data_IF_998518187138
#
_entry.id   IF_998518187138
#
_cell.length_a   1.000
_cell.length_b   1.000
_cell.length_c   1.000
_cell.angle_alpha   90.00
_cell.angle_beta   90.00
_cell.angle_gamma   90.00
#
_symmetry.space_group_name_H-M   'P 1'
#
loop_
_entity.id
_entity.type
_entity.pdbx_description
1 polymer ?
#
# COMPACT_ATOMS: atom_id res chain seq x y z
N UNK A 1 15.29 -22.48 -3.37
CA UNK A 1 15.09 -21.12 -3.62
C UNK A 1 16.62 -20.77 -3.56
N UNK A 2 16.73 -20.07 -4.60
CA UNK A 2 18.01 -19.53 -4.18
C UNK A 2 18.40 -17.85 -4.30
N UNK A 3 19.50 -17.39 -3.73
CA UNK A 3 19.13 -15.79 -3.49
C UNK A 3 18.47 -15.14 -4.53
N UNK A 4 19.25 -15.45 -5.72
CA UNK A 4 18.87 -14.68 -6.86
C UNK A 4 17.51 -15.02 -7.06
N UNK A 5 16.67 -16.49 -6.96
CA UNK A 5 15.41 -16.45 -7.01
C UNK A 5 14.62 -15.66 -6.16
N UNK A 6 15.32 -15.90 -4.90
CA UNK A 6 14.57 -14.51 -3.96
C UNK A 6 14.19 -12.89 -4.08
N UNK A 7 15.92 -12.50 -4.47
CA UNK A 7 15.86 -10.91 -5.03
C UNK A 7 14.53 -10.74 -6.39
N UNK A 8 14.52 -11.70 -7.49
CA UNK A 8 13.77 -11.58 -8.32
C UNK A 8 12.37 -11.38 -8.33
N UNK A 9 11.74 -11.83 -6.69
CA UNK A 9 10.49 -11.58 -6.21
C UNK A 9 10.20 -10.71 -5.09
N UNK A 10 11.07 -9.90 -5.16
CA UNK A 10 11.73 -8.74 -4.20
C UNK A 10 10.93 -7.71 -4.75
N UNK A 11 9.51 -6.90 -4.57
CA UNK A 11 8.87 -5.69 -5.28
C UNK A 11 10.38 -5.05 -4.90
N UNK A 12 11.10 -4.68 -3.90
CA UNK A 12 12.03 -3.77 -3.11
C UNK A 12 12.98 -4.04 -3.75
N UNK A 13 13.51 -4.47 -4.51
CA UNK A 13 14.90 -5.11 -5.48
C UNK A 13 14.05 -4.73 -6.90
N UNK A 14 13.30 -4.88 -7.40
CA UNK A 14 13.12 -4.92 -8.78
C UNK A 14 13.33 -3.34 -9.23
N UNK A 15 14.44 -3.18 -10.34
CA UNK A 15 14.45 -2.16 -11.36
C UNK A 15 13.42 -1.66 -12.12
N UNK A 16 12.52 -2.45 -12.43
CA UNK A 16 10.68 -1.97 -13.62
C UNK A 16 10.45 -0.44 -12.70
N UNK A 17 10.73 0.15 -11.64
CA UNK A 17 10.58 1.05 -10.66
C UNK A 17 11.13 1.97 -11.28
N UNK A 18 12.04 1.98 -11.88
CA UNK A 18 13.21 3.28 -12.44
C UNK A 18 12.82 3.87 -13.93
N UNK A 19 11.68 3.56 -14.36
CA UNK A 19 11.27 4.29 -15.84
C UNK A 19 10.76 5.51 -15.20
N UNK A 20 11.28 6.63 -16.01
CA UNK A 20 10.93 7.96 -15.66
C UNK A 20 9.56 8.06 -15.69
N UNK A 21 8.88 7.43 -16.81
CA UNK A 21 7.18 8.47 -17.27
C UNK A 21 5.97 7.03 -16.59
N UNK A 22 6.57 6.20 -16.15
CA UNK A 22 5.88 4.99 -15.37
C UNK A 22 4.89 5.29 -14.60
N UNK A 23 3.55 5.95 -14.39
CA UNK A 23 2.73 5.73 -13.11
C UNK A 23 2.72 7.23 -12.53
N UNK A 24 3.34 8.29 -13.42
CA UNK A 24 3.83 9.69 -13.50
C UNK A 24 1.84 10.43 -12.89
N UNK A 25 0.59 9.75 -13.05
CA UNK A 25 -0.24 9.86 -12.65
C UNK A 25 -1.08 9.13 -11.69
N UNK A 26 -0.40 8.33 -11.44
CA UNK A 26 -0.79 6.99 -10.29
C UNK A 26 -0.86 7.07 -8.94
N UNK A 27 -1.77 7.21 -8.51
CA UNK A 27 -1.63 7.55 -6.65
C UNK A 27 -1.45 5.79 -6.59
N UNK A 28 -0.50 6.09 -5.62
CA UNK A 28 0.10 4.68 -4.69
C UNK A 28 -0.61 4.76 -3.48
N UNK A 29 -1.17 3.55 -3.26
CA UNK A 29 -1.13 3.92 -0.95
C UNK A 29 -0.87 2.52 -0.72
N UNK A 30 -0.59 2.88 0.35
CA UNK A 30 0.57 1.65 1.50
C UNK A 30 0.00 1.57 2.33
N UNK A 31 -0.55 0.54 3.27
CA UNK A 31 -1.11 0.85 4.20
C UNK A 31 -0.45 -0.35 5.38
N UNK A 32 -0.63 -0.18 6.63
CA UNK A 32 -0.47 -1.72 7.51
C UNK A 32 -0.71 -0.90 8.82
N UNK A 33 -1.02 -1.59 9.71
CA UNK A 33 -1.35 -1.52 11.06
C UNK A 33 -0.52 -1.10 12.03
N UNK A 34 -0.57 -0.18 13.09
CA UNK A 34 -0.01 -0.28 14.12
C UNK A 34 0.61 -1.50 15.11
N UNK A 35 -0.47 -2.47 15.28
CA UNK A 35 -0.60 -3.61 15.57
C UNK A 35 0.47 -4.63 15.09
N UNK A 36 0.32 -4.40 13.48
CA UNK A 36 1.68 -5.13 12.63
C UNK A 36 2.82 -5.16 13.42
N UNK A 37 3.37 -6.49 13.22
CA UNK A 37 4.88 -7.13 13.80
C UNK A 37 6.05 -5.83 12.90
N UNK A 38 6.96 -5.05 14.06
CA UNK A 38 7.74 -4.06 13.46
C UNK A 38 8.48 -4.37 12.22
N UNK A 39 9.03 -6.01 11.73
CA UNK A 39 8.89 -6.14 10.32
C UNK A 39 8.37 -5.39 9.46
N UNK A 40 6.99 -6.29 9.65
CA UNK A 40 5.80 -5.32 8.74
C UNK A 40 6.21 -4.22 8.55
N UNK A 41 6.33 -3.13 9.37
CA UNK A 41 5.84 -1.67 9.69
C UNK A 41 7.34 -0.99 8.72
N UNK A 42 8.42 -1.66 8.89
CA UNK A 42 9.35 -1.41 8.53
C UNK A 42 9.67 -1.57 7.38
N UNK A 43 9.25 -2.62 6.73
CA UNK A 43 9.43 -2.80 5.29
C UNK A 43 8.12 -1.65 4.68
N UNK A 44 7.32 -1.69 4.79
CA UNK A 44 5.99 -1.08 4.33
C UNK A 44 7.06 0.72 4.06
N UNK A 45 7.78 0.71 5.04
CA UNK A 45 7.69 2.01 4.97
C UNK A 45 9.26 2.28 3.75
N UNK A 46 10.13 1.37 3.99
CA UNK A 46 11.47 1.32 3.01
C UNK A 46 10.76 1.24 1.78
N UNK A 47 9.49 0.48 1.55
CA UNK A 47 8.64 0.38 0.21
C UNK A 47 8.46 1.90 -0.39
N UNK A 48 7.67 2.10 0.92
CA UNK A 48 7.03 3.59 0.24
C UNK A 48 8.26 4.69 0.25
N UNK A 49 9.54 4.81 0.49
CA UNK A 49 10.28 5.86 0.48
C UNK A 49 10.99 5.21 -0.57
N UNK A 50 11.06 4.09 -1.35
CA UNK A 50 11.38 3.55 -3.12
C UNK A 50 11.02 4.14 -3.89
N UNK A 51 9.26 4.24 -3.54
CA UNK A 51 8.62 4.55 -4.61
C UNK A 51 8.69 6.28 -4.69
N UNK A 52 8.60 7.06 -3.68
CA UNK A 52 8.75 8.00 -3.48
C UNK A 52 9.02 9.00 -4.34
N UNK A 53 10.24 8.62 -5.20
CA UNK A 53 11.15 9.60 -6.12
C UNK A 53 10.73 9.38 -7.35
N UNK A 54 9.62 8.44 -7.68
CA UNK A 54 9.66 8.09 -8.62
C UNK A 54 8.12 8.33 -9.25
N UNK A 55 7.18 8.70 -8.31
CA UNK A 55 5.48 8.34 -8.16
C UNK A 55 5.20 9.42 -7.48
N UNK A 56 4.46 10.41 -8.11
CA UNK A 56 3.56 11.68 -7.62
C UNK A 56 3.32 12.22 -6.48
N UNK A 57 2.30 10.92 -6.28
CA UNK A 57 1.66 10.61 -5.16
C UNK A 57 1.57 9.14 -4.38
N UNK A 58 2.64 9.26 -3.51
CA UNK A 58 2.56 7.86 -2.35
C UNK A 58 2.23 8.44 -0.98
N UNK A 59 1.14 7.24 -0.75
CA UNK A 59 0.26 7.70 0.90
C UNK A 59 1.05 6.42 1.51
N UNK A 60 1.64 7.05 2.67
CA UNK A 60 1.92 5.88 3.90
C UNK A 60 1.06 5.95 4.75
N UNK A 61 -0.05 5.12 5.34
CA UNK A 61 -0.82 5.26 6.04
C UNK A 61 -0.91 4.31 7.01
N UNK A 62 -0.52 4.34 8.26
CA UNK A 62 -0.77 3.73 9.58
C UNK A 62 -1.67 3.36 10.61
N UNK A 63 -2.21 2.20 10.50
CA UNK A 63 -3.49 2.24 11.48
C UNK A 63 -3.27 2.31 12.77
N UNK A 64 -4.04 2.86 13.94
CA UNK A 64 -3.78 2.69 14.56
C UNK A 64 -4.26 1.65 15.76
N UNK A 65 -5.04 1.23 15.39
CA UNK A 65 -6.30 0.26 15.75
C UNK A 65 -5.86 -0.81 15.09
N UNK A 66 -5.64 -1.11 13.91
CA UNK A 66 -5.67 -2.31 12.78
C UNK A 66 -4.34 -3.27 12.99
N UNK A 67 -3.91 -4.50 12.76
CA UNK A 67 -2.80 -5.24 12.63
C UNK A 67 -3.61 -5.96 11.06
N UNK A 68 -2.67 -6.67 10.92
CA UNK A 68 -2.46 -7.38 9.47
C UNK A 68 -3.82 -8.26 8.63
N UNK A 69 -4.72 -8.51 9.43
CA UNK A 69 -5.93 -9.04 9.23
C UNK A 69 -7.22 -8.11 9.35
N UNK A 70 -7.57 -7.15 10.60
CA UNK A 70 -8.32 -6.40 10.98
C UNK A 70 -8.40 -5.17 10.23
N UNK A 71 -7.31 -4.87 9.56
CA UNK A 71 -7.02 -3.77 8.31
C UNK A 71 -7.66 -3.81 7.19
N UNK A 72 -7.98 -5.45 6.70
CA UNK A 72 -8.70 -6.02 5.39
C UNK A 72 -10.24 -6.48 5.98
N UNK A 73 -10.56 -7.20 6.65
CA UNK A 73 -11.78 -7.16 7.39
C UNK A 73 -12.53 -6.22 7.57
N UNK A 74 -12.25 -4.82 8.26
CA UNK A 74 -12.61 -3.54 8.09
C UNK A 74 -13.05 -2.73 6.46
N UNK A 75 -12.46 -3.32 5.68
CA UNK A 75 -12.96 -3.09 3.96
C UNK A 75 -14.09 -3.58 3.90
N UNK A 76 -13.99 -5.09 4.33
CA UNK A 76 -15.67 -5.47 3.77
C UNK A 76 -16.67 -5.21 4.93
N UNK A 77 -16.36 -4.44 5.48
CA UNK A 77 -17.65 -4.58 6.99
C UNK A 77 -18.25 -2.91 6.51
N UNK A 78 -16.99 -1.90 5.58
CA UNK A 78 -17.53 -0.85 4.86
C UNK A 78 -18.79 -0.72 3.64
N UNK A 79 -18.80 -2.13 3.50
CA UNK A 79 -19.41 -2.48 2.07
C UNK A 79 -21.02 -2.77 2.36
N UNK A 80 -21.22 -2.95 3.71
CA UNK A 80 -22.83 -2.93 3.68
C UNK A 80 -23.89 -2.76 2.46
N UNK A 81 -23.31 -1.74 1.34
CA UNK A 81 -24.59 -1.16 0.63
C UNK A 81 -23.81 -1.93 -0.74
N UNK A 82 -24.31 -3.16 -0.96
CA UNK A 82 -24.01 -3.83 -2.17
C UNK A 82 -22.86 -4.68 -2.97
N UNK A 83 -22.97 -6.23 -3.09
CA UNK A 83 -21.80 -6.76 -3.64
C UNK A 83 -20.37 -5.87 -4.70
N UNK A 84 -20.99 -4.68 -5.07
CA UNK A 84 -20.44 -4.65 -6.23
C UNK A 84 -19.47 -3.32 -5.68
N UNK A 85 -18.92 -2.58 -4.87
CA UNK A 85 -18.77 -1.76 -4.50
C UNK A 85 -17.86 -1.25 -3.77
N UNK A 86 -16.63 -2.06 -3.53
CA UNK A 86 -15.46 -2.17 -1.82
C UNK A 86 -14.36 -1.36 -2.32
N UNK A 87 -14.33 -0.44 -3.57
CA UNK A 87 -12.93 0.18 -3.76
C UNK A 87 -13.93 2.05 -3.51
N UNK A 88 -14.99 2.71 -3.90
CA UNK A 88 -15.08 3.87 -4.04
C UNK A 88 -14.92 4.58 -2.65
N UNK A 89 -15.85 4.20 -1.86
CA UNK A 89 -16.32 4.44 -0.56
C UNK A 89 -15.27 5.22 0.34
N UNK A 90 -13.47 4.46 0.51
CA UNK A 90 -12.73 4.93 1.29
C UNK A 90 -12.05 6.11 1.18
N UNK A 91 -11.93 6.44 -0.51
CA UNK A 91 -11.58 7.44 -1.11
C UNK A 91 -12.31 8.38 -1.05
N UNK A 92 -13.61 8.58 -1.26
CA UNK A 92 -14.35 10.07 -1.15
C UNK A 92 -14.45 10.87 0.01
N UNK A 93 -14.28 9.40 1.56
CA UNK A 93 -14.90 10.46 2.20
C UNK A 93 -13.48 11.18 2.77
N UNK A 94 -12.32 11.08 2.26
CA UNK A 94 -10.72 12.02 2.61
C UNK A 94 -10.72 13.34 1.95
N UNK A 95 -11.31 13.47 0.74
CA UNK A 95 -10.88 14.71 -0.49
C UNK A 95 -12.20 15.24 -0.22
N UNK A 96 -12.60 15.72 0.84
CA UNK A 96 -13.04 17.68 0.80
C UNK A 96 -12.00 18.39 0.68
N UNK A 97 -12.19 18.76 -0.47
CA UNK A 97 -11.71 20.22 -0.66
C UNK A 97 -12.68 21.77 0.03
#
# INVERSE_FOLDING_TARGET
MTSEEAESWSPLLQPTLDSKDFGKNLQILIWVGAIDSPEFQRQSKEYAEKLRPKFKNVELQIFDEDDHFTIVERLCETSESSPGDCLKTALESKIKV
#
